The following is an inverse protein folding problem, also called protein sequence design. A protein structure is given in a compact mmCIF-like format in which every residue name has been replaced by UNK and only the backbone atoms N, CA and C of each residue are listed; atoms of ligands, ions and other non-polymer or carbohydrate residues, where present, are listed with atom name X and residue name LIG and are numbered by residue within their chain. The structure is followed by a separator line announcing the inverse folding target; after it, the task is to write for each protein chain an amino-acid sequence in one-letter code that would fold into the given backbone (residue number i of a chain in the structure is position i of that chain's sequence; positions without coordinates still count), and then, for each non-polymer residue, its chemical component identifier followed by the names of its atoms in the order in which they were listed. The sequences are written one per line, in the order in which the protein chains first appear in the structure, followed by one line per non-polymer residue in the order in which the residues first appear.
data_IF_787166109154
#
_entry.id   IF_787166109154
#
_cell.length_a   1.000
_cell.length_b   1.000
_cell.length_c   1.000
_cell.angle_alpha   90.00
_cell.angle_beta   90.00
_cell.angle_gamma   90.00
#
_symmetry.space_group_name_H-M   'P 1'
#
loop_
_entity.id
_entity.type
_entity.pdbx_description
1 polymer ?
#
# COMPACT_ATOMS: atom_id res chain seq x y z
N UNK A 1 -9.11 -15.63 43.26
CA UNK A 1 -8.17 -14.17 42.92
C UNK A 1 -7.73 -14.48 41.18
N UNK A 2 -7.47 -15.68 40.94
CA UNK A 2 -7.47 -16.21 39.32
C UNK A 2 -8.20 -15.55 38.48
N UNK A 3 -9.85 -15.92 38.59
CA UNK A 3 -10.71 -15.59 37.89
C UNK A 3 -10.80 -14.16 37.27
N UNK A 4 -10.39 -13.08 38.19
CA UNK A 4 -10.46 -11.88 37.71
C UNK A 4 -8.96 -11.45 37.06
N UNK A 5 -8.08 -11.75 36.98
CA UNK A 5 -6.81 -12.10 36.76
C UNK A 5 -6.77 -12.66 34.88
N UNK A 6 -7.32 -13.72 35.21
CA UNK A 6 -7.90 -13.97 33.88
C UNK A 6 -9.04 -13.21 32.56
N UNK A 7 -9.78 -12.96 33.21
CA UNK A 7 -10.38 -11.73 32.85
C UNK A 7 -9.71 -10.62 31.92
N UNK A 8 -8.94 -10.21 32.44
CA UNK A 8 -7.85 -9.17 32.28
C UNK A 8 -7.01 -9.52 31.45
N UNK A 9 -6.51 -10.58 31.05
CA UNK A 9 -5.25 -10.62 29.93
C UNK A 9 -6.68 -11.54 28.39
N UNK A 10 -8.01 -12.05 29.28
CA UNK A 10 -9.09 -11.93 27.49
C UNK A 10 -8.88 -10.91 27.35
N UNK A 11 -9.66 -9.71 27.87
CA UNK A 11 -10.07 -8.75 27.50
C UNK A 11 -8.38 -8.09 26.46
N UNK A 12 -7.58 -8.08 27.38
CA UNK A 12 -6.45 -7.80 26.60
C UNK A 12 -6.04 -8.24 25.18
N UNK A 13 -6.07 -9.12 25.48
CA UNK A 13 -5.93 -10.27 24.25
C UNK A 13 -6.87 -10.32 23.16
N UNK A 14 -8.18 -9.77 23.52
CA UNK A 14 -8.97 -9.02 22.62
C UNK A 14 -9.01 -7.68 21.43
N UNK A 15 -8.75 -6.93 22.47
CA UNK A 15 -8.22 -5.74 22.08
C UNK A 15 -7.03 -5.65 21.36
N UNK A 16 -5.94 -6.94 21.76
CA UNK A 16 -4.96 -7.13 20.85
C UNK A 16 -5.27 -7.57 19.64
N UNK A 17 -6.04 -8.57 19.43
CA UNK A 17 -6.93 -8.59 18.22
C UNK A 17 -7.93 -8.37 17.00
N UNK A 18 -8.30 -7.28 18.21
CA UNK A 18 -9.15 -6.07 16.80
C UNK A 18 -8.36 -5.19 16.59
N UNK A 19 -7.03 -4.51 17.16
CA UNK A 19 -6.11 -3.41 16.78
C UNK A 19 -5.46 -4.56 15.55
N UNK A 20 -5.18 -5.68 15.79
CA UNK A 20 -4.63 -6.29 14.76
C UNK A 20 -5.18 -6.78 13.35
N UNK A 21 -6.27 -6.34 13.29
CA UNK A 21 -7.34 -7.15 12.39
C UNK A 21 -6.15 -6.14 10.92
N UNK A 22 -5.84 -5.13 10.57
CA UNK A 22 -5.05 -4.36 9.75
C UNK A 22 -3.90 -5.31 9.50
N UNK A 23 -3.40 -6.53 9.83
CA UNK A 23 -2.11 -7.24 10.05
C UNK A 23 -2.28 -8.14 9.12
N UNK A 24 -1.36 -8.85 8.30
CA UNK A 24 -1.60 -10.09 7.61
C UNK A 24 -1.58 -11.03 8.45
N UNK A 25 -2.54 -11.91 8.25
CA UNK A 25 -3.18 -13.04 8.99
C UNK A 25 -2.27 -13.74 9.67
N UNK A 26 -0.40 -14.41 8.76
CA UNK A 26 0.50 -14.94 9.34
C UNK A 26 0.60 -13.88 10.58
N UNK A 27 1.11 -12.65 10.43
CA UNK A 27 1.71 -11.61 11.33
C UNK A 27 0.88 -11.59 12.59
N UNK A 28 -0.44 -11.28 12.34
CA UNK A 28 -1.41 -10.95 13.29
C UNK A 28 -1.34 -12.25 14.36
N UNK A 29 -1.34 -13.79 13.70
CA UNK A 29 -1.25 -14.96 14.46
C UNK A 29 0.32 -15.15 14.90
N UNK A 30 1.15 -14.90 14.47
CA UNK A 30 2.75 -14.74 15.24
C UNK A 30 2.40 -13.65 16.07
N UNK A 31 2.24 -12.49 16.19
CA UNK A 31 2.07 -11.17 17.26
C UNK A 31 1.38 -11.78 18.54
N UNK A 32 0.21 -12.39 18.60
CA UNK A 32 -0.86 -13.11 19.44
C UNK A 32 -0.15 -14.05 20.01
N UNK A 33 0.56 -15.04 19.35
CA UNK A 33 1.08 -16.36 19.92
C UNK A 33 2.51 -15.69 20.59
N UNK A 34 3.18 -14.88 20.12
CA UNK A 34 4.06 -14.00 21.13
C UNK A 34 3.60 -13.09 22.63
N UNK A 35 2.90 -12.87 22.26
CA UNK A 35 2.05 -11.58 23.60
C UNK A 35 0.98 -12.89 24.19
N UNK A 36 0.49 -14.32 23.91
CA UNK A 36 0.51 -15.16 24.89
C UNK A 36 1.55 -15.66 25.26
N UNK A 37 2.36 -16.07 24.60
CA UNK A 37 3.40 -16.83 25.11
C UNK A 37 4.26 -15.86 26.18
N UNK A 38 4.17 -14.36 26.10
CA UNK A 38 4.90 -13.93 27.13
C UNK A 38 4.50 -13.76 28.30
N UNK A 39 3.08 -13.75 28.32
CA UNK A 39 2.01 -13.43 29.41
C UNK A 39 1.74 -15.03 30.33
N UNK A 40 1.93 -15.97 29.46
CA UNK A 40 2.42 -17.31 30.22
C UNK A 40 3.60 -17.65 30.50
N UNK A 41 4.52 -16.89 30.50
CA UNK A 41 6.51 -17.18 31.03
C UNK A 41 5.71 -16.31 32.46
N UNK A 42 4.96 -15.24 32.04
CA UNK A 42 5.40 -14.24 33.23
C UNK A 42 4.57 -15.03 34.33
N UNK A 43 3.10 -15.66 34.16
CA UNK A 43 2.66 -16.30 34.95
C UNK A 43 3.14 -17.79 35.50
N UNK A 44 4.28 -18.24 34.72
CA UNK A 44 5.39 -19.39 35.53
C UNK A 44 6.18 -18.83 36.23
N UNK A 45 6.56 -17.46 36.21
CA UNK A 45 7.37 -16.27 37.18
C UNK A 45 6.63 -16.14 38.43
N UNK A 46 5.41 -16.76 38.87
CA UNK A 46 4.67 -16.44 39.40
C UNK A 46 3.70 -15.31 39.84
N UNK A 47 3.46 -14.35 38.76
CA UNK A 47 2.18 -13.27 38.26
C UNK A 47 1.17 -13.83 38.28
N UNK A 48 0.23 -14.16 39.67
CA UNK A 48 -0.86 -15.23 39.64
C UNK A 48 -1.87 -14.10 39.94
N UNK A 49 -1.80 -12.87 40.67
CA UNK A 49 -2.74 -11.99 41.14
C UNK A 49 -2.89 -10.60 40.73
N UNK A 50 -4.39 -10.32 40.28
CA UNK A 50 -4.59 -9.14 39.26
C UNK A 50 -4.01 -8.37 39.46
N UNK A 51 -2.51 -7.97 40.89
CA UNK A 51 -2.56 -6.75 40.65
C UNK A 51 -1.12 -6.60 39.89
N UNK A 52 -0.49 -7.98 39.96
CA UNK A 52 0.50 -8.40 39.17
C UNK A 52 0.56 -8.93 37.94
N UNK A 53 -0.23 -9.92 37.24
CA UNK A 53 -0.85 -9.23 36.27
C UNK A 53 -0.66 -7.67 35.57
N UNK A 54 -1.45 -7.10 36.01
CA UNK A 54 -1.72 -5.66 35.94
C UNK A 54 -0.52 -5.00 35.57
N UNK A 55 0.31 -5.07 36.28
CA UNK A 55 1.42 -4.83 36.09
C UNK A 55 2.36 -5.29 34.84
N UNK A 56 1.94 -6.74 34.62
CA UNK A 56 2.49 -7.36 33.91
C UNK A 56 2.18 -7.04 31.84
N UNK A 57 0.75 -6.32 31.80
CA UNK A 57 0.12 -5.76 30.92
C UNK A 57 0.55 -4.11 30.56
N UNK A 58 0.83 -3.59 32.12
CA UNK A 58 1.65 -2.33 31.96
C UNK A 58 2.73 -2.09 31.33
N UNK A 59 3.69 -3.30 31.36
CA UNK A 59 4.81 -3.27 30.93
C UNK A 59 4.78 -3.36 29.70
N UNK A 60 4.17 -4.46 28.84
CA UNK A 60 3.50 -4.60 27.59
C UNK A 60 3.26 -3.49 26.76
N UNK A 61 2.44 -2.13 27.60
CA UNK A 61 2.05 -1.60 26.96
C UNK A 61 0.97 -1.09 26.42
N UNK A 62 0.05 -0.31 25.43
CA UNK A 62 -1.36 -0.20 24.65
C UNK A 62 -1.04 -1.76 23.46
N UNK A 63 -2.38 -2.03 23.62
CA UNK A 63 -2.39 -2.96 22.30
C UNK A 63 -1.97 -2.30 20.99
N UNK A 64 -2.83 -1.22 20.92
CA UNK A 64 -2.05 -0.21 19.66
C UNK A 64 -0.70 0.03 18.83
N UNK A 65 0.12 0.48 20.48
CA UNK A 65 1.28 0.65 20.19
C UNK A 65 1.97 -0.07 19.61
N UNK A 66 2.09 -1.52 20.59
CA UNK A 66 2.71 -3.11 20.10
C UNK A 66 2.20 -3.45 19.05
N UNK A 67 1.07 -3.46 17.98
CA UNK A 67 0.24 -3.26 16.63
C UNK A 67 1.25 -2.86 15.72
N UNK A 68 1.33 -1.37 16.44
CA UNK A 68 2.18 -0.28 15.23
C UNK A 68 3.98 -0.59 14.97
N UNK A 69 3.99 -1.00 15.92
CA UNK A 69 5.91 -1.17 15.88
C UNK A 69 5.47 -2.95 15.10
N UNK A 70 4.58 -3.85 15.32
CA UNK A 70 4.66 -4.67 14.28
C UNK A 70 4.34 -4.50 13.20
N UNK A 71 3.51 -3.05 12.56
CA UNK A 71 3.31 -3.01 11.46
C UNK A 71 4.20 -2.03 10.92
N UNK A 72 5.07 -1.24 11.89
CA UNK A 72 6.26 -0.76 11.06
C UNK A 72 7.47 -1.76 10.55
N UNK A 73 7.65 -2.21 11.44
CA UNK A 73 8.51 -4.11 10.80
C UNK A 73 7.98 -4.01 9.60
N UNK A 74 6.93 -4.38 8.88
CA UNK A 74 6.59 -4.70 7.60
C UNK A 74 7.28 -3.82 6.74
N UNK A 75 8.56 -4.20 6.49
CA UNK A 75 9.06 -4.32 5.25
C UNK A 75 8.34 -4.69 3.97
N UNK A 76 7.59 -3.30 3.37
CA UNK A 76 6.91 -3.79 2.24
C UNK A 76 7.22 -4.06 1.23
N UNK A 77 7.87 -5.37 0.75
CA UNK A 77 8.82 -5.89 -0.09
C UNK A 77 7.95 -5.58 -1.57
N UNK A 78 8.35 -4.47 -2.28
CA UNK A 78 7.89 -4.71 -3.64
C UNK A 78 7.64 -5.49 -4.05
N UNK A 79 6.43 -6.03 -4.68
CA UNK A 79 6.05 -6.85 -5.51
C UNK A 79 7.04 -7.17 -6.72
N UNK A 80 7.58 -8.34 -7.01
CA UNK A 80 8.82 -8.01 -8.19
C UNK A 80 8.05 -8.04 -9.58
N UNK A 81 8.29 -6.44 -10.31
CA UNK A 81 7.42 -7.30 -11.23
C UNK A 81 7.97 -7.71 -12.57
N UNK A 82 7.48 -8.37 -13.33
CA UNK A 82 7.76 -8.84 -14.44
C UNK A 82 8.53 -7.96 -15.29
N UNK A 83 10.00 -8.17 -16.55
CA UNK A 83 9.95 -7.55 -17.34
C UNK A 83 8.92 -6.76 -17.98
N UNK A 84 8.35 -7.20 -18.58
CA UNK A 84 6.87 -6.62 -19.58
C UNK A 84 5.86 -5.77 -18.29
N UNK A 85 6.15 -5.82 -17.00
CA UNK A 85 5.70 -4.91 -16.56
C UNK A 85 5.94 -3.64 -16.30
N UNK A 86 7.21 -3.55 -16.16
CA UNK A 86 8.30 -2.23 -16.41
C UNK A 86 7.86 -1.81 -17.59
N UNK A 87 7.81 -2.67 -18.52
CA UNK A 87 7.69 -2.33 -20.23
C UNK A 87 6.31 -1.22 -20.21
N UNK A 88 5.19 -1.80 -19.63
CA UNK A 88 3.83 -1.31 -19.55
C UNK A 88 4.44 0.47 -19.03
N UNK A 89 4.81 -0.02 -18.13
CA UNK A 89 4.80 1.82 -17.12
C UNK A 89 5.60 2.64 -17.74
N UNK A 90 6.87 1.76 -18.80
CA UNK A 90 7.60 2.68 -19.69
C UNK A 90 6.94 3.31 -21.15
N UNK A 91 6.22 2.41 -21.85
CA UNK A 91 5.45 2.67 -22.73
C UNK A 91 4.32 3.50 -22.09
N UNK A 92 3.97 3.46 -21.11
CA UNK A 92 2.39 4.65 -20.84
C UNK A 92 3.45 5.71 -20.47
N UNK A 93 4.35 6.02 -19.96
CA UNK A 93 5.26 7.06 -19.79
C UNK A 93 5.53 7.70 -21.00
N UNK A 94 5.99 7.05 -21.80
CA UNK A 94 7.14 7.71 -23.24
C UNK A 94 6.42 8.15 -23.78
N UNK A 95 5.00 7.68 -24.18
CA UNK A 95 3.57 7.45 -24.94
C UNK A 95 3.31 8.59 -25.21
N UNK A 96 3.18 9.50 -24.29
CA UNK A 96 2.32 11.09 -23.48
C UNK A 96 3.82 12.19 -24.72
N UNK A 97 4.99 11.56 -24.34
CA UNK A 97 5.62 12.87 -24.86
C UNK A 97 6.29 12.59 -26.18
N UNK A 98 5.98 11.60 -27.08
CA UNK A 98 5.87 11.10 -28.25
C UNK A 98 5.17 12.01 -29.19
N UNK A 99 4.32 12.90 -28.70
CA UNK A 99 2.98 13.25 -29.52
C UNK A 99 3.61 14.29 -30.26
N UNK A 100 4.40 15.23 -29.12
CA UNK A 100 4.81 16.22 -29.84
C UNK A 100 6.25 16.42 -30.99
N UNK A 101 6.79 14.57 -31.18
CA UNK A 101 7.65 14.36 -32.41
C UNK A 101 6.94 13.75 -33.23
N UNK A 102 5.83 12.93 -33.31
CA UNK A 102 5.30 11.76 -34.17
C UNK A 102 3.58 10.98 -33.61
N UNK A 103 3.06 11.71 -34.10
CA UNK A 103 1.24 11.56 -33.49
C UNK A 103 1.28 10.53 -33.59
N UNK A 104 1.15 9.81 -34.83
CA UNK A 104 0.65 8.66 -35.33
C UNK A 104 1.59 7.20 -33.89
N UNK A 105 3.05 7.49 -33.60
CA UNK A 105 3.73 6.78 -32.97
C UNK A 105 3.59 6.84 -32.01
N UNK A 106 2.86 7.90 -31.13
CA UNK A 106 2.46 7.82 -29.64
C UNK A 106 1.47 7.34 -29.39
N UNK A 107 0.37 7.41 -30.29
CA UNK A 107 -0.77 6.67 -30.33
C UNK A 107 -0.61 5.31 -30.25
N UNK A 108 0.11 4.40 -30.86
CA UNK A 108 0.78 3.26 -31.20
C UNK A 108 1.05 2.92 -29.75
N UNK A 109 2.33 3.65 -29.48
CA UNK A 109 3.23 2.93 -27.97
C UNK A 109 2.25 2.99 -26.74
N UNK A 110 1.03 4.02 -27.19
CA UNK A 110 0.27 3.96 -25.53
C UNK A 110 -0.73 3.22 -25.74
N UNK A 111 -1.07 2.55 -26.86
CA UNK A 111 -2.34 1.27 -27.40
C UNK A 111 -1.74 0.61 -26.84
N UNK A 112 -0.14 -0.02 -27.50
CA UNK A 112 0.41 -1.07 -26.77
C UNK A 112 0.60 -1.05 -25.21
N UNK A 113 0.73 -0.03 -24.67
CA UNK A 113 1.19 0.15 -23.34
C UNK A 113 -0.31 -0.31 -22.40
N UNK A 114 -1.34 0.37 -22.83
CA UNK A 114 -2.73 -0.22 -22.55
C UNK A 114 -3.06 -1.12 -22.71
N UNK A 115 -2.82 -2.10 -23.73
CA UNK A 115 -3.06 -3.67 -23.91
C UNK A 115 -2.32 -4.30 -23.09
N UNK A 116 -1.19 -4.13 -22.59
CA UNK A 116 -0.48 -4.87 -21.76
C UNK A 116 -0.65 -4.55 -20.29
N UNK A 117 -1.71 -3.03 -20.17
CA UNK A 117 -2.16 -3.00 -18.28
C UNK A 117 -3.30 -3.60 -18.63
N UNK A 118 -3.78 -3.70 -19.14
CA UNK A 118 -5.36 -4.71 -19.38
C UNK A 118 -5.10 -6.13 -19.58
N UNK A 119 -3.79 -6.74 -20.38
CA UNK A 119 -3.82 -8.10 -20.02
C UNK A 119 -3.10 -7.89 -18.28
N UNK A 120 -2.90 -7.15 -17.68
CA UNK A 120 -2.16 -7.48 -16.54
C UNK A 120 -2.90 -8.19 -15.55
N UNK A 121 -2.86 -9.07 -14.16
CA UNK A 121 -3.25 -9.70 -13.44
C UNK A 121 -3.21 -8.37 -12.36
N UNK A 122 -2.04 -8.19 -12.59
CA UNK A 122 -1.47 -6.81 -11.25
C UNK A 122 -2.36 -5.75 -10.50
N UNK A 123 -2.83 -5.54 -11.56
CA UNK A 123 -4.12 -4.18 -11.01
C UNK A 123 -4.97 -4.07 -11.22
N UNK A 124 -6.15 -3.96 -9.92
CA UNK A 124 -7.69 -3.71 -10.04
C UNK A 124 -8.14 -3.03 -11.20
N UNK A 125 -9.40 -2.92 -11.47
CA UNK A 125 -10.33 -2.51 -12.53
C UNK A 125 -9.94 -1.02 -12.40
N UNK A 126 -10.30 -0.55 -10.97
CA UNK A 126 -10.01 1.45 -11.01
C UNK A 126 -8.42 1.95 -11.46
N UNK A 127 -7.45 0.90 -10.78
CA UNK A 127 -6.13 1.31 -11.27
C UNK A 127 -5.96 1.33 -12.66
N UNK A 128 -6.29 0.20 -13.43
CA UNK A 128 -6.00 0.14 -14.84
C UNK A 128 -7.28 1.97 -15.39
N UNK A 129 -8.22 2.12 -15.07
CA UNK A 129 -8.80 3.01 -15.15
C UNK A 129 -7.87 4.33 -15.28
N UNK A 130 -7.55 4.26 -14.08
CA UNK A 130 -6.53 6.05 -13.68
C UNK A 130 -5.63 5.85 -14.56
N UNK A 131 -4.88 4.63 -14.73
CA UNK A 131 -3.74 4.44 -15.75
C UNK A 131 -4.35 4.53 -17.20
N UNK A 132 -5.40 4.77 -17.77
CA UNK A 132 -5.68 4.87 -18.80
C UNK A 132 -6.13 6.18 -19.50
N UNK A 133 -6.44 7.30 -18.16
CA UNK A 133 -6.84 8.31 -17.61
C UNK A 133 -6.23 9.24 -17.03
N UNK A 134 -4.77 8.97 -17.17
CA UNK A 134 -4.25 9.46 -16.72
C UNK A 134 -3.83 10.62 -17.70
N UNK A 135 -2.76 10.03 -18.82
CA UNK A 135 -3.15 10.87 -20.17
C UNK A 135 -3.66 11.83 -20.24
N UNK A 136 -4.77 11.14 -20.94
CA UNK A 136 -6.18 12.28 -21.51
C UNK A 136 -6.23 13.53 -20.74
N UNK A 137 -6.30 13.10 -18.98
CA UNK A 137 -6.60 14.11 -17.93
C UNK A 137 -5.40 15.42 -17.90
N UNK A 138 -4.18 14.85 -17.81
CA UNK A 138 -2.82 15.53 -17.92
C UNK A 138 -3.17 16.45 -18.79
N UNK A 139 -3.24 15.66 -19.80
CA UNK A 139 -3.82 17.04 -21.55
C UNK A 139 -4.45 17.74 -21.33
N UNK A 140 -5.35 17.04 -20.99
CA UNK A 140 -6.94 18.02 -20.76
C UNK A 140 -6.65 19.34 -19.76
N UNK A 141 -5.71 18.81 -19.14
CA UNK A 141 -5.50 20.00 -17.66
C UNK A 141 -4.87 20.98 -18.19
N UNK A 142 -3.64 20.60 -18.87
CA UNK A 142 -2.39 20.94 -19.29
C UNK A 142 -2.98 22.20 -20.75
N UNK A 143 -4.21 21.69 -21.54
CA UNK A 143 -4.86 22.76 -22.15
C UNK A 143 -5.64 23.76 -21.76
N UNK A 144 -6.56 23.17 -20.53
CA UNK A 144 -7.01 24.69 -19.77
C UNK A 144 -6.10 25.18 -19.15
N UNK A 145 -4.98 25.07 -18.66
CA UNK A 145 -4.31 26.03 -18.17
C UNK A 145 -3.53 26.93 -19.10
N UNK A 146 -2.99 26.33 -20.03
CA UNK A 146 -2.75 27.68 -21.30
C UNK A 146 -4.07 28.42 -22.00
N UNK A 147 -5.39 27.70 -21.73
CA UNK A 147 -6.04 28.46 -22.36
C UNK A 147 -6.57 29.82 -21.23
N UNK A 148 -6.51 29.08 -19.73
CA UNK A 148 -7.53 30.40 -19.03
C UNK A 148 -6.49 31.27 -18.80
N UNK A 149 -4.92 30.53 -18.42
CA UNK A 149 -3.89 30.74 -17.18
C UNK A 149 -2.83 31.50 -18.05
N UNK A 150 -2.78 31.40 -19.58
CA UNK A 150 -1.47 31.94 -20.37
C UNK A 150 -0.35 31.55 -19.69
N UNK A 151 -0.23 30.16 -19.40
CA UNK A 151 0.82 29.74 -18.63
C UNK A 151 1.89 29.09 -19.96
N UNK A 152 2.56 29.90 -19.46
CA UNK A 152 4.19 29.04 -20.03
C UNK A 152 4.11 27.49 -20.56
N UNK A 153 4.44 27.33 -21.89
CA UNK A 153 4.32 25.86 -22.39
C UNK A 153 5.22 24.79 -21.50
N UNK A 154 6.13 25.13 -21.42
CA UNK A 154 7.05 25.03 -20.33
C UNK A 154 6.80 24.06 -19.08
N UNK A 155 5.72 25.40 -18.50
CA UNK A 155 5.45 25.22 -17.18
C UNK A 155 4.24 24.31 -16.70
N UNK A 156 3.20 23.86 -17.93
CA UNK A 156 2.01 23.04 -18.28
C UNK A 156 2.38 21.99 -18.16
N UNK A 157 3.72 21.54 -19.14
CA UNK A 157 4.57 20.55 -19.42
C UNK A 157 4.76 19.77 -17.92
N UNK A 158 5.98 20.57 -17.25
CA UNK A 158 6.27 20.28 -15.81
C UNK A 158 5.21 19.71 -15.18
N UNK A 159 3.95 20.79 -14.93
CA UNK A 159 2.89 19.99 -14.11
C UNK A 159 2.45 18.96 -14.51
N UNK A 160 2.55 18.76 -15.96
CA UNK A 160 2.11 17.29 -16.60
C UNK A 160 2.61 16.38 -16.24
N UNK A 161 3.65 16.13 -16.84
CA UNK A 161 5.16 15.25 -15.80
C UNK A 161 4.56 14.57 -14.33
N UNK A 162 5.08 15.90 -13.66
CA UNK A 162 4.89 15.37 -12.24
C UNK A 162 3.34 14.92 -12.23
N UNK A 163 2.10 15.04 -12.45
CA UNK A 163 1.30 14.47 -12.20
C UNK A 163 1.28 12.88 -12.54
N UNK A 164 1.75 12.69 -14.11
CA UNK A 164 1.93 11.43 -14.45
C UNK A 164 3.04 10.73 -13.91
N UNK A 165 3.96 11.17 -13.58
CA UNK A 165 5.14 10.31 -12.51
C UNK A 165 4.50 10.07 -11.39
N UNK A 166 3.86 10.65 -10.66
CA UNK A 166 2.68 10.45 -9.33
C UNK A 166 2.07 9.23 -9.44
N UNK A 167 0.60 9.38 -10.55
CA UNK A 167 -0.03 8.23 -11.08
C UNK A 167 0.79 6.66 -10.97
N UNK A 168 2.14 7.07 -12.00
CA UNK A 168 2.62 5.52 -12.67
C UNK A 168 3.35 5.13 -11.31
N UNK A 169 3.75 6.17 -10.11
CA UNK A 169 4.28 5.62 -8.91
C UNK A 169 3.31 4.94 -8.04
N UNK A 170 2.16 5.97 -8.14
CA UNK A 170 0.81 4.84 -7.43
C UNK A 170 0.32 3.61 -8.02
N UNK A 171 0.51 3.10 -9.06
CA UNK A 171 0.59 2.11 -9.60
C UNK A 171 1.93 1.26 -9.49
N UNK A 172 2.71 1.66 -9.33
CA UNK A 172 4.06 1.03 -9.04
C UNK A 172 3.57 0.43 -7.46
N UNK A 173 3.09 1.33 -6.35
CA UNK A 173 3.25 0.86 -5.24
C UNK A 173 1.69 -0.02 -5.12
N UNK A 174 0.84 -0.15 -5.96
CA UNK A 174 -0.44 -0.05 -5.77
C UNK A 174 -0.24 -2.06 -6.62
N UNK A 175 0.48 -2.45 -6.98
CA UNK A 175 1.01 -3.72 -7.62
C UNK A 175 0.40 -4.92 -6.93
N UNK A 176 -0.59 -5.62 -6.93
CA UNK A 176 -0.78 -6.75 -6.15
C UNK A 176 0.06 -8.15 -6.12
N UNK A 177 0.73 -9.17 -5.90
CA UNK A 177 1.18 -10.22 -6.16
C UNK A 177 -0.10 -10.74 -6.94
N UNK A 178 0.97 -11.73 -7.70
CA UNK A 178 -0.88 -12.26 -8.77
C UNK A 178 -0.80 -13.84 -8.48
N UNK A 179 -2.20 -13.67 -8.41
CA UNK A 179 -2.49 -15.25 -7.97
C UNK A 179 -2.40 -16.43 -8.82
N UNK A 180 -1.71 -16.98 -8.56
CA UNK A 180 -1.83 -18.59 -9.09
C UNK A 180 -2.75 -18.87 -9.91
N UNK A 181 -3.02 -18.33 -10.77
CA UNK A 181 -4.25 -19.26 -11.35
C UNK A 181 -4.00 -21.00 -11.69
#
# INVERSE_FOLDING_TARGET
MDLDSDRLVDAYLHELATAAEGLPADRRDELLNDVTAHIAEARAGGATSEAEIREVLQRLGRPSDIVGAAADGLVRVPPRLRPWEYATLALLLVGPYLLELYEVLAFIVYAVGLGFLWRSNRWSTPWKLVGTLAWPLSYAAALLADTVLNTPVWLSVLIATVVDVAVLAALLVRARVPHKA
#
